data_IF_864244983285
#
_entry.id   IF_864244983285
#
_cell.length_a   1.000
_cell.length_b   1.000
_cell.length_c   1.000
_cell.angle_alpha   90.00
_cell.angle_beta   90.00
_cell.angle_gamma   90.00
#
_symmetry.space_group_name_H-M   'P 1'
#
loop_
_entity.id
_entity.type
_entity.pdbx_description
1 polymer ?
#
# COMPACT_ATOMS: atom_id res chain seq x y z
N UNK A 1 -34.19 -10.65 -21.25
CA UNK A 1 -33.03 -9.66 -20.90
C UNK A 1 -32.69 -9.72 -19.79
N UNK A 2 -31.71 -10.24 -20.00
CA UNK A 2 -30.76 -10.08 -18.42
C UNK A 2 -29.92 -9.43 -18.20
N UNK A 3 -29.70 -8.64 -17.15
CA UNK A 3 -29.04 -7.24 -17.00
C UNK A 3 -27.54 -7.52 -16.86
N UNK A 4 -26.95 -7.38 -17.28
CA UNK A 4 -25.45 -7.31 -17.37
C UNK A 4 -24.61 -6.06 -16.20
N UNK A 5 -24.76 -6.77 -15.19
CA UNK A 5 -24.25 -6.27 -14.31
C UNK A 5 -23.19 -6.95 -13.01
N UNK A 6 -22.01 -7.35 -13.86
CA UNK A 6 -20.88 -7.83 -13.45
C UNK A 6 -19.73 -6.85 -13.36
N UNK A 7 -19.83 -5.61 -13.08
CA UNK A 7 -18.84 -4.63 -12.98
C UNK A 7 -18.67 -3.91 -11.70
N UNK A 8 -18.66 -5.13 -10.82
CA UNK A 8 -18.04 -4.31 -9.65
C UNK A 8 -17.23 -5.64 -8.56
N UNK A 9 -17.30 -6.91 -9.34
CA UNK A 9 -16.74 -7.98 -8.18
C UNK A 9 -15.10 -7.90 -8.86
N UNK A 10 -14.21 -7.06 -9.58
CA UNK A 10 -13.14 -7.56 -10.02
C UNK A 10 -12.03 -6.08 -9.49
N UNK A 11 -12.59 -4.95 -8.65
CA UNK A 11 -12.05 -4.19 -8.20
C UNK A 11 -11.75 -4.73 -6.56
N UNK A 12 -12.38 -5.30 -5.75
CA UNK A 12 -12.30 -5.99 -4.73
C UNK A 12 -10.97 -6.83 -4.17
N UNK A 13 -10.56 -7.64 -5.20
CA UNK A 13 -9.45 -8.46 -5.41
C UNK A 13 -8.13 -7.68 -4.73
N UNK A 14 -8.15 -6.72 -6.12
CA UNK A 14 -7.00 -5.46 -6.06
C UNK A 14 -6.63 -4.66 -5.34
N UNK A 15 -8.04 -4.10 -4.40
CA UNK A 15 -8.27 -3.34 -3.46
C UNK A 15 -7.56 -4.36 -2.04
N UNK A 16 -7.81 -5.51 -2.11
CA UNK A 16 -7.25 -6.36 -1.13
C UNK A 16 -6.43 -6.70 -1.18
N UNK A 17 -5.71 -6.59 -2.11
CA UNK A 17 -4.01 -6.83 -2.71
C UNK A 17 -3.22 -5.78 -2.03
N UNK A 18 -3.89 -4.35 -2.27
CA UNK A 18 -3.12 -2.99 -1.88
C UNK A 18 -3.33 -3.42 -0.55
N UNK A 19 -4.06 -3.30 0.24
CA UNK A 19 -4.29 -3.71 2.08
C UNK A 19 -3.10 -4.56 2.21
N UNK A 20 -3.75 -5.91 1.81
CA UNK A 20 -2.13 -6.69 2.20
C UNK A 20 -0.99 -5.77 2.43
N UNK A 21 -0.50 -5.93 0.82
CA UNK A 21 0.86 -5.17 0.30
C UNK A 21 0.79 -3.87 1.53
N UNK A 22 0.11 -3.17 1.60
CA UNK A 22 0.27 -1.42 2.49
C UNK A 22 0.05 -2.11 3.87
N UNK A 23 0.00 -3.51 4.14
CA UNK A 23 -0.01 -4.05 5.69
C UNK A 23 1.19 -4.40 5.75
N UNK A 24 2.16 -4.95 4.84
CA UNK A 24 3.09 -5.20 5.13
C UNK A 24 4.33 -4.59 5.44
N UNK A 25 4.13 -3.42 4.15
CA UNK A 25 4.70 -1.77 4.41
C UNK A 25 5.05 -1.64 5.53
N UNK A 26 3.68 -1.72 6.26
CA UNK A 26 3.56 -0.90 7.64
C UNK A 26 4.16 -1.58 8.66
N UNK A 27 4.08 -2.72 8.98
CA UNK A 27 4.92 -3.71 9.82
C UNK A 27 6.10 -3.91 9.50
N UNK A 28 6.54 -4.10 8.30
CA UNK A 28 8.06 -3.68 8.34
C UNK A 28 8.58 -2.20 8.48
N UNK A 29 7.67 -1.30 7.95
CA UNK A 29 8.34 0.22 8.62
C UNK A 29 8.66 0.51 9.96
N UNK A 30 7.24 -0.78 10.87
CA UNK A 30 7.58 -0.61 12.31
C UNK A 30 8.46 -1.12 13.17
N UNK A 31 8.63 -2.80 12.02
CA UNK A 31 9.97 -3.35 12.78
C UNK A 31 11.29 -2.89 12.37
N UNK A 32 11.62 -2.11 11.63
CA UNK A 32 12.53 -1.36 10.97
C UNK A 32 12.78 -0.19 11.91
N UNK A 33 11.72 0.17 12.58
CA UNK A 33 11.73 1.79 13.30
C UNK A 33 11.65 2.81 12.90
N UNK A 34 11.37 2.38 11.72
CA UNK A 34 10.93 3.82 10.63
C UNK A 34 9.89 4.30 11.05
N UNK A 35 9.05 4.14 11.65
CA UNK A 35 7.60 4.83 12.06
C UNK A 35 7.27 4.42 13.46
N UNK A 36 7.33 5.44 13.92
CA UNK A 36 6.43 5.29 15.73
C UNK A 36 5.21 5.70 15.98
N UNK A 37 4.42 4.47 16.27
CA UNK A 37 3.23 4.90 17.02
C UNK A 37 2.86 5.43 17.75
N UNK A 38 1.97 6.09 18.18
CA UNK A 38 0.58 6.44 16.61
C UNK A 38 1.03 6.97 15.95
N UNK A 39 1.22 6.74 14.19
CA UNK A 39 1.69 7.30 13.32
C UNK A 39 0.17 6.58 12.47
N UNK A 40 -0.14 7.77 11.74
CA UNK A 40 -0.89 8.25 10.62
C UNK A 40 -0.52 8.59 9.47
N UNK A 41 -0.31 7.77 8.17
CA UNK A 41 -0.48 8.13 6.68
C UNK A 41 -0.92 9.18 6.42
N UNK A 42 -0.42 10.82 6.02
CA UNK A 42 -0.83 11.33 5.03
C UNK A 42 -1.19 11.31 3.86
N UNK A 43 -2.41 11.64 2.93
CA UNK A 43 -2.84 11.40 1.70
C UNK A 43 -1.70 11.54 0.81
N UNK A 44 -0.17 11.96 1.00
CA UNK A 44 0.95 12.15 0.41
C UNK A 44 1.74 10.71 0.06
N UNK A 45 1.47 10.05 1.27
CA UNK A 45 2.24 8.71 1.86
C UNK A 45 1.18 7.87 0.95
N UNK A 46 0.28 7.85 1.39
CA UNK A 46 -0.54 6.92 0.88
C UNK A 46 -1.05 6.85 -1.04
N UNK A 47 -1.19 8.26 -1.34
CA UNK A 47 -0.60 7.75 -2.85
C UNK A 47 0.65 7.31 -3.28
N UNK A 48 1.59 8.04 -2.65
CA UNK A 48 3.50 6.93 -2.41
C UNK A 48 2.80 6.05 -2.58
N UNK A 49 2.07 4.74 -1.81
CA UNK A 49 1.56 3.64 -1.55
C UNK A 49 1.04 2.69 -2.48
N UNK A 50 0.58 3.67 -3.43
CA UNK A 50 -0.41 3.07 -4.09
C UNK A 50 0.24 3.02 -5.55
N UNK A 51 0.92 4.34 -5.49
CA UNK A 51 2.01 4.05 -6.83
C UNK A 51 3.24 3.34 -6.53
N UNK A 52 3.21 2.57 -5.54
CA UNK A 52 4.66 1.60 -5.31
C UNK A 52 4.11 0.64 -5.78
N UNK A 53 2.74 0.31 -5.23
CA UNK A 53 2.63 -0.86 -5.83
C UNK A 53 2.11 -1.34 -7.03
N UNK A 54 1.39 -0.22 -7.77
CA UNK A 54 1.03 -0.39 -8.90
C UNK A 54 2.58 -0.10 -9.87
N UNK A 55 3.69 0.56 -9.69
CA UNK A 55 4.89 0.02 -10.09
C UNK A 55 5.50 -1.45 -9.83
N UNK A 56 4.55 -2.82 -9.04
CA UNK A 56 5.14 -3.56 -8.52
C UNK A 56 6.20 -3.18 -8.05
N UNK A 57 6.60 -2.69 -6.82
CA UNK A 57 7.49 -2.94 -5.85
C UNK A 57 7.25 -3.79 -4.92
N UNK A 58 8.22 -4.61 -4.41
CA UNK A 58 7.73 -4.99 -3.05
C UNK A 58 7.84 -4.26 -2.01
N UNK A 59 6.86 -4.85 -0.74
CA UNK A 59 6.64 -3.97 0.74
C UNK A 59 7.93 -3.59 0.86
N UNK A 60 9.23 -4.54 0.82
CA UNK A 60 10.32 -4.08 1.53
C UNK A 60 11.28 -2.99 0.95
N UNK A 61 10.95 -2.73 -0.50
CA UNK A 61 11.89 -1.60 -1.63
C UNK A 61 10.53 -0.62 -1.57
N UNK A 62 9.32 -0.72 -0.93
CA UNK A 62 8.48 0.71 -1.02
C UNK A 62 9.18 1.42 0.79
N UNK A 63 9.10 0.47 1.65
CA UNK A 63 9.83 1.08 2.55
C UNK A 63 10.94 2.20 2.45
N UNK A 64 12.00 1.43 2.05
CA UNK A 64 12.98 1.61 1.47
C UNK A 64 12.95 3.14 0.93
N UNK A 65 12.01 2.93 -0.06
CA UNK A 65 11.91 4.21 -1.16
C UNK A 65 10.79 5.45 -0.52
N UNK A 66 10.12 4.67 0.34
CA UNK A 66 9.40 5.78 1.46
C UNK A 66 9.80 6.38 2.45
N UNK A 67 10.82 6.09 3.11
CA UNK A 67 11.20 6.08 4.86
C UNK A 67 12.62 5.99 4.60
N UNK A 68 13.45 5.35 3.89
CA UNK A 68 14.86 5.40 3.69
C UNK A 68 15.54 6.65 2.69
N UNK A 69 14.79 7.35 2.50
CA UNK A 69 15.51 8.01 1.26
C UNK A 69 16.16 9.73 2.32
N UNK A 70 16.17 9.51 3.68
CA UNK A 70 16.31 10.69 4.43
C UNK A 70 18.11 10.41 4.96
N UNK A 71 18.95 9.74 4.41
CA UNK A 71 20.27 9.45 5.05
C UNK A 71 21.13 10.26 4.57
#
# INVERSE_FOLDING_TARGET
>A
MFIQSDSIALSSSCELDLCTWANAVYEKAVGDGLIHVPWEPDDAIVRRLEAYFHTGLSPAEAVSACFCLNH
#
